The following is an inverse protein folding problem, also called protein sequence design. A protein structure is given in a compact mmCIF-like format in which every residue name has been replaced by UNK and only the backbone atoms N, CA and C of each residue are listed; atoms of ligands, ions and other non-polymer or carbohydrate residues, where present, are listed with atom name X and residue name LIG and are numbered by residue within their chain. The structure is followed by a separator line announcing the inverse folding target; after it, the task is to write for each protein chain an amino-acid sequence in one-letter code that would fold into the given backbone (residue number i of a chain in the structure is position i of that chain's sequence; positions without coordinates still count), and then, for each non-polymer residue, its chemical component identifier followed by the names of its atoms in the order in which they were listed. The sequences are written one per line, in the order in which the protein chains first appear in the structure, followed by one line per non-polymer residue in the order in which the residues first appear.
data_IF_880576804321
#
_entry.id   IF_880576804321
#
_cell.length_a   1.000
_cell.length_b   1.000
_cell.length_c   1.000
_cell.angle_alpha   90.00
_cell.angle_beta   90.00
_cell.angle_gamma   90.00
#
_symmetry.space_group_name_H-M   'P 1'
#
loop_
_entity.id
_entity.type
_entity.pdbx_description
1 polymer ?
#
# COMPACT_ATOMS: atom_id res chain seq x y z
N UNK A 1 -22.50 20.07 -8.41
CA UNK A 1 -22.41 18.66 -8.10
C UNK A 1 -23.34 18.13 -9.42
N UNK A 2 -23.26 17.47 -10.45
CA UNK A 2 -24.50 16.60 -10.83
C UNK A 2 -25.23 15.93 -10.47
N UNK A 3 -26.30 15.79 -10.74
CA UNK A 3 -27.67 14.74 -10.30
C UNK A 3 -27.44 13.57 -10.75
N UNK A 4 -27.57 12.74 -10.04
CA UNK A 4 -27.83 10.79 -10.54
C UNK A 4 -28.45 10.54 -11.85
N UNK A 5 -29.51 11.39 -12.13
CA UNK A 5 -30.15 11.51 -13.52
C UNK A 5 -29.26 12.11 -14.85
N UNK A 6 -28.66 13.29 -14.53
CA UNK A 6 -27.88 13.98 -15.17
C UNK A 6 -26.48 13.35 -15.62
N UNK A 7 -26.02 12.49 -14.61
CA UNK A 7 -24.65 11.47 -14.70
C UNK A 7 -24.94 10.61 -15.61
N UNK A 8 -26.23 9.83 -15.37
CA UNK A 8 -26.80 9.04 -16.12
C UNK A 8 -26.72 9.02 -17.78
N UNK A 9 -27.26 10.47 -18.09
CA UNK A 9 -27.76 10.57 -19.31
C UNK A 9 -26.46 11.34 -19.77
N UNK A 10 -25.47 11.78 -19.34
CA UNK A 10 -24.21 12.01 -19.48
C UNK A 10 -23.59 10.77 -20.54
N UNK A 11 -23.44 9.63 -19.29
CA UNK A 11 -23.12 8.45 -19.77
C UNK A 11 -23.46 8.22 -20.79
N UNK A 12 -24.82 7.47 -20.78
CA UNK A 12 -25.10 7.33 -22.06
C UNK A 12 -25.21 7.65 -23.11
N UNK A 13 -24.96 8.91 -23.19
CA UNK A 13 -24.92 9.86 -24.77
C UNK A 13 -23.43 9.33 -24.95
N UNK A 14 -22.51 9.51 -23.97
CA UNK A 14 -20.94 9.77 -24.43
C UNK A 14 -20.60 8.20 -24.91
N UNK A 15 -21.69 7.21 -24.41
CA UNK A 15 -21.50 5.34 -24.91
C UNK A 15 -22.87 5.31 -26.38
N UNK A 16 -23.00 6.61 -26.87
CA UNK A 16 -24.00 6.43 -27.76
C UNK A 16 -24.62 5.65 -27.85
N UNK A 17 -25.60 5.35 -26.44
CA UNK A 17 -26.60 4.34 -26.35
C UNK A 17 -28.17 4.93 -26.24
N UNK A 18 -29.02 4.22 -26.53
CA UNK A 18 -30.30 4.54 -26.93
C UNK A 18 -31.24 3.99 -25.27
N UNK A 19 -31.86 5.12 -24.84
CA UNK A 19 -32.89 4.70 -23.51
C UNK A 19 -32.93 3.62 -23.25
N UNK A 20 -33.41 2.57 -23.90
CA UNK A 20 -33.75 1.31 -24.31
C UNK A 20 -32.79 0.41 -23.75
N UNK A 21 -31.31 0.49 -24.62
CA UNK A 21 -30.39 0.15 -24.34
C UNK A 21 -29.89 0.01 -22.79
N UNK A 22 -30.30 0.88 -22.66
CA UNK A 22 -29.55 1.80 -20.76
C UNK A 22 -30.48 0.59 -19.90
N UNK A 23 -31.88 0.70 -20.41
CA UNK A 23 -32.23 0.15 -19.85
C UNK A 23 -32.18 -1.48 -19.68
N UNK A 24 -32.17 -2.05 -18.37
CA UNK A 24 -32.29 -3.69 -17.92
C UNK A 24 -33.60 -3.88 -18.78
N UNK A 25 -33.98 -5.53 -18.36
CA UNK A 25 -35.39 -6.03 -18.69
C UNK A 25 -36.21 -5.84 -17.39
N UNK A 26 -35.44 -5.43 -16.27
CA UNK A 26 -35.91 -5.50 -14.77
C UNK A 26 -36.33 -3.82 -14.66
N UNK A 27 -36.26 -2.78 -15.65
CA UNK A 27 -36.74 -1.55 -15.96
C UNK A 27 -37.11 -1.17 -17.08
N UNK A 28 -38.58 -0.70 -16.90
CA UNK A 28 -39.10 -0.34 -18.22
C UNK A 28 -38.67 1.67 -18.86
N UNK A 29 -38.50 1.89 -20.07
CA UNK A 29 -37.82 2.81 -20.41
C UNK A 29 -38.28 3.95 -20.02
N UNK A 30 -39.27 3.88 -19.65
CA UNK A 30 -40.30 5.06 -18.94
C UNK A 30 -40.28 5.55 -17.90
N UNK A 31 -39.65 4.23 -17.26
CA UNK A 31 -38.95 4.73 -15.42
C UNK A 31 -37.72 5.25 -15.36
N UNK A 32 -36.98 4.62 -16.67
CA UNK A 32 -35.49 5.21 -16.61
C UNK A 32 -35.39 6.43 -17.31
N UNK A 33 -36.26 6.96 -18.16
CA UNK A 33 -37.03 8.20 -18.34
C UNK A 33 -36.40 9.13 -17.18
N UNK A 34 -37.51 9.13 -16.15
CA UNK A 34 -37.92 9.53 -14.87
C UNK A 34 -36.66 9.73 -14.11
N UNK A 35 -35.65 8.86 -14.24
CA UNK A 35 -34.92 8.84 -13.36
C UNK A 35 -33.85 9.50 -13.89
N UNK A 36 -33.69 9.33 -15.36
CA UNK A 36 -32.63 10.70 -16.06
C UNK A 36 -32.95 12.14 -15.81
N UNK A 37 -34.16 12.28 -15.81
CA UNK A 37 -34.92 13.89 -15.43
C UNK A 37 -35.24 14.03 -13.96
N UNK A 38 -34.35 12.96 -13.32
CA UNK A 38 -33.95 13.42 -11.79
C UNK A 38 -35.87 13.55 -10.97
N UNK A 39 -36.54 12.81 -11.39
CA UNK A 39 -38.46 12.68 -11.65
C UNK A 39 -38.51 11.88 -9.95
N UNK A 40 -37.29 10.55 -10.25
CA UNK A 40 -37.39 10.19 -9.78
C UNK A 40 -36.23 9.02 -9.15
N UNK A 41 -35.86 8.45 -7.88
CA UNK A 41 -34.47 7.39 -7.22
C UNK A 41 -34.37 6.44 -7.95
N UNK A 42 -33.55 5.46 -8.65
CA UNK A 42 -33.44 4.02 -8.72
C UNK A 42 -33.49 3.56 -7.41
N UNK A 43 -33.85 2.41 -6.83
CA UNK A 43 -33.84 1.18 -6.49
C UNK A 43 -32.34 0.78 -6.41
N UNK A 44 -31.50 0.60 -5.01
CA UNK A 44 -30.18 0.17 -5.45
C UNK A 44 -29.65 -0.98 -6.35
N UNK A 45 -31.12 -2.20 -6.64
CA UNK A 45 -30.56 -3.15 -7.62
C UNK A 45 -30.55 -2.58 -9.07
N UNK A 46 -31.71 -1.99 -8.80
CA UNK A 46 -32.14 -0.95 -10.91
C UNK A 46 -30.64 -0.30 -11.11
N UNK A 47 -30.39 0.82 -9.96
CA UNK A 47 -29.17 1.18 -10.42
C UNK A 47 -27.59 0.75 -10.41
N UNK A 48 -27.18 -0.87 -9.92
CA UNK A 48 -26.83 -1.85 -10.12
C UNK A 48 -26.41 -2.12 -11.59
N UNK A 49 -27.91 -2.87 -11.56
CA UNK A 49 -28.31 -3.09 -13.16
C UNK A 49 -28.01 -1.94 -14.62
N UNK A 50 -28.43 -0.89 -14.21
CA UNK A 50 -27.91 0.13 -15.17
C UNK A 50 -26.69 0.85 -15.05
N UNK A 51 -25.65 0.14 -14.15
CA UNK A 51 -24.19 0.69 -14.30
C UNK A 51 -23.45 -1.31 -15.09
N UNK A 52 -24.01 -1.74 -14.62
CA UNK A 52 -23.36 -2.95 -15.59
C UNK A 52 -23.67 -2.89 -17.09
N UNK A 53 -25.18 -2.73 -17.55
CA UNK A 53 -25.45 -1.70 -18.70
C UNK A 53 -24.44 -1.09 -19.57
N UNK A 54 -23.64 -0.18 -18.66
CA UNK A 54 -23.08 0.41 -18.75
C UNK A 54 -21.53 0.33 -19.17
N UNK A 55 -21.33 -1.03 -18.37
CA UNK A 55 -19.75 -1.84 -18.38
C UNK A 55 -19.08 -0.84 -17.11
N UNK A 56 -19.63 -0.45 -15.95
CA UNK A 56 -19.12 0.81 -15.30
C UNK A 56 -19.20 0.42 -14.06
N UNK A 57 -18.09 0.84 -12.84
CA UNK A 57 -18.32 0.47 -12.13
C UNK A 57 -19.29 1.64 -10.83
N UNK A 58 -19.72 1.49 -9.80
CA UNK A 58 -20.14 2.47 -8.53
C UNK A 58 -18.75 3.51 -8.39
N UNK A 59 -18.06 3.20 -8.34
CA UNK A 59 -17.07 3.89 -7.92
C UNK A 59 -16.39 4.99 -8.83
N UNK A 60 -16.45 4.53 -10.57
CA UNK A 60 -16.08 5.39 -11.71
C UNK A 60 -17.39 6.11 -11.84
N UNK A 61 -18.77 5.54 -11.70
CA UNK A 61 -20.07 6.49 -11.51
C UNK A 61 -19.39 7.77 -10.58
N UNK A 62 -19.76 7.77 -9.67
CA UNK A 62 -19.25 8.62 -8.48
C UNK A 62 -18.39 9.46 -8.81
N UNK A 63 -17.23 9.32 -9.75
CA UNK A 63 -15.78 9.68 -9.95
C UNK A 63 -16.12 11.13 -10.81
N UNK A 64 -17.21 10.25 -12.37
CA UNK A 64 -18.03 10.72 -13.45
C UNK A 64 -18.81 11.89 -12.79
N UNK A 65 -19.64 11.58 -11.72
CA UNK A 65 -20.66 12.89 -11.55
C UNK A 65 -19.94 13.98 -10.23
N UNK A 66 -18.59 13.83 -10.45
CA UNK A 66 -17.63 14.90 -9.44
C UNK A 66 -17.41 15.19 -10.62
N UNK A 67 -17.84 15.28 -11.88
CA UNK A 67 -16.86 16.06 -13.33
C UNK A 67 -15.33 15.43 -13.54
N UNK A 68 -15.00 13.92 -13.23
CA UNK A 68 -13.40 13.25 -13.03
C UNK A 68 -12.96 13.72 -11.78
N UNK A 69 -13.06 14.69 -10.63
CA UNK A 69 -12.68 15.45 -9.37
C UNK A 69 -12.58 14.37 -8.27
N UNK A 70 -11.69 13.92 -7.82
CA UNK A 70 -11.60 13.31 -6.15
C UNK A 70 -12.28 13.83 -5.59
N UNK A 71 -12.69 13.39 -4.20
CA UNK A 71 -13.46 13.34 -3.18
C UNK A 71 -12.44 14.22 -2.33
N UNK A 72 -12.66 15.20 -1.38
CA UNK A 72 -11.40 14.95 -0.29
C UNK A 72 -11.24 13.92 0.15
N UNK A 73 -11.73 12.42 1.00
CA UNK A 73 -11.56 11.60 1.41
C UNK A 73 -10.76 10.40 -0.10
N UNK A 74 -11.21 10.78 -1.18
CA UNK A 74 -10.09 9.77 -2.14
C UNK A 74 -8.89 10.62 -2.27
N UNK A 75 -8.85 11.81 -2.32
CA UNK A 75 -7.66 12.59 -2.59
C UNK A 75 -6.57 12.17 -1.52
N UNK A 76 -7.35 12.10 -0.21
CA UNK A 76 -6.44 11.44 1.23
C UNK A 76 -5.86 10.20 0.98
N UNK A 77 -6.72 9.35 0.21
CA UNK A 77 -6.61 8.00 0.28
C UNK A 77 -5.21 7.56 -1.03
N UNK A 78 -5.82 8.35 -1.94
CA UNK A 78 -4.90 8.66 -3.28
C UNK A 78 -3.36 8.77 -2.72
N UNK A 79 -3.00 10.02 -1.96
CA UNK A 79 -1.78 10.19 -1.47
C UNK A 79 -1.26 9.01 -0.38
N UNK A 80 -2.53 8.80 0.45
CA UNK A 80 -1.72 7.40 1.25
C UNK A 80 -1.33 6.38 0.38
N UNK A 81 -2.14 5.83 -0.54
CA UNK A 81 -1.48 5.02 -1.28
C UNK A 81 0.06 4.94 -2.16
N UNK A 82 0.20 6.38 -2.21
CA UNK A 82 1.37 6.67 -2.82
C UNK A 82 2.31 6.60 -2.24
N UNK A 83 2.90 6.45 -0.73
CA UNK A 83 3.75 6.56 -0.29
C UNK A 83 4.38 4.77 0.48
N UNK A 84 5.57 5.20 -0.24
CA UNK A 84 6.39 4.10 -0.78
C UNK A 84 7.01 3.51 0.49
N UNK A 85 7.65 4.44 1.46
CA UNK A 85 8.47 4.44 2.13
C UNK A 85 8.43 5.22 3.28
N UNK A 86 8.72 5.27 4.28
CA UNK A 86 8.38 5.92 6.21
C UNK A 86 9.57 7.25 5.52
N UNK A 87 10.62 7.07 5.09
CA UNK A 87 11.62 8.17 4.69
C UNK A 87 10.76 9.36 4.42
N UNK A 88 9.38 9.35 3.46
CA UNK A 88 8.98 10.67 2.99
C UNK A 88 8.11 11.72 3.76
N UNK A 89 8.46 12.35 4.68
CA UNK A 89 8.44 13.15 5.47
C UNK A 89 7.31 14.35 5.24
N UNK A 90 7.74 14.80 4.19
CA UNK A 90 6.88 15.91 3.56
C UNK A 90 5.97 15.79 2.77
N UNK A 91 5.50 14.21 1.71
CA UNK A 91 4.63 13.42 1.72
C UNK A 91 4.09 13.62 2.93
N UNK A 92 4.14 13.08 3.81
CA UNK A 92 3.34 12.83 5.23
C UNK A 92 3.07 14.05 5.96
N UNK A 93 3.36 14.82 6.12
CA UNK A 93 2.87 15.74 6.60
C UNK A 93 1.69 16.67 5.89
N UNK A 94 1.93 16.42 4.18
CA UNK A 94 0.94 16.91 3.30
C UNK A 94 -0.49 16.39 3.56
N UNK A 95 -0.43 14.90 3.69
CA UNK A 95 -1.19 14.15 3.83
C UNK A 95 -1.96 14.62 5.58
N UNK A 96 -1.42 14.23 6.82
CA UNK A 96 -1.49 14.37 7.97
C UNK A 96 -3.18 15.95 7.57
N UNK A 97 -2.06 17.18 7.26
CA UNK A 97 -3.28 18.27 7.35
C UNK A 97 -4.12 18.21 6.63
N UNK A 98 -4.31 17.30 5.05
CA UNK A 98 -5.46 17.41 4.53
C UNK A 98 -5.92 16.06 5.60
N UNK A 99 -5.72 15.51 6.22
CA UNK A 99 -6.78 14.55 7.08
C UNK A 99 -7.45 15.44 8.18
N UNK A 100 -6.52 16.38 8.40
CA UNK A 100 -7.07 17.53 9.85
C UNK A 100 -7.99 18.01 9.08
N UNK A 101 -8.06 18.80 7.62
CA UNK A 101 -9.09 19.14 7.42
C UNK A 101 -10.20 18.81 7.10
N UNK A 102 -9.89 17.41 6.67
CA UNK A 102 -11.14 16.34 6.42
C UNK A 102 -12.39 16.15 7.98
N UNK A 103 -11.07 15.48 8.70
CA UNK A 103 -12.15 15.83 10.00
C UNK A 103 -12.69 16.64 10.68
N UNK A 104 -12.97 17.61 10.31
CA UNK A 104 -13.26 18.97 11.23
C UNK A 104 -14.06 19.44 10.79
N UNK A 105 -15.08 18.40 9.58
CA UNK A 105 -16.53 18.27 8.99
C UNK A 105 -16.96 16.95 9.22
N UNK A 106 -16.32 15.98 9.24
CA UNK A 106 -16.42 14.86 9.57
C UNK A 106 -15.74 14.00 10.34
N UNK A 107 -15.48 14.49 11.99
CA UNK A 107 -15.32 13.67 13.09
C UNK A 107 -15.24 12.46 13.64
N UNK A 108 -16.77 11.48 12.56
CA UNK A 108 -16.80 10.30 13.56
C UNK A 108 -16.09 9.32 12.20
N UNK A 109 -15.04 9.74 11.08
CA UNK A 109 -14.76 8.91 10.42
C UNK A 109 -13.43 8.13 10.98
N UNK A 110 -13.87 6.82 11.29
CA UNK A 110 -12.74 6.22 11.95
C UNK A 110 -11.59 5.64 11.37
N UNK A 111 -11.73 5.69 9.40
CA UNK A 111 -10.72 5.51 8.62
C UNK A 111 -9.54 6.38 8.65
N UNK A 112 -10.35 7.84 8.41
CA UNK A 112 -9.96 9.23 8.35
C UNK A 112 -8.59 9.69 9.15
N UNK A 113 -9.20 9.39 10.18
CA UNK A 113 -8.25 9.23 11.58
C UNK A 113 -7.48 7.89 12.35
N UNK A 114 -7.71 6.94 11.91
CA UNK A 114 -6.58 5.86 11.72
C UNK A 114 -5.57 6.04 10.40
N UNK A 115 -6.32 6.75 9.12
CA UNK A 115 -5.29 7.11 8.57
C UNK A 115 -3.85 8.06 8.85
N UNK A 116 -4.88 9.18 9.87
CA UNK A 116 -3.92 10.06 10.37
C UNK A 116 -3.25 9.93 11.47
N UNK A 117 -3.19 9.03 12.52
CA UNK A 117 -2.44 8.56 13.44
C UNK A 117 -1.03 7.91 12.97
N UNK A 118 -1.91 6.66 11.97
CA UNK A 118 -0.46 6.01 11.21
C UNK A 118 0.92 6.96 10.54
N UNK A 119 0.08 8.03 10.08
CA UNK A 119 1.31 9.12 9.31
C UNK A 119 1.77 9.74 10.38
N UNK A 120 1.63 10.15 11.72
CA UNK A 120 2.06 10.72 12.92
C UNK A 120 2.71 9.94 13.56
N UNK A 121 2.35 8.44 13.88
CA UNK A 121 2.97 7.51 14.30
C UNK A 121 4.23 7.18 13.61
N UNK A 122 4.52 7.14 11.98
CA UNK A 122 5.53 7.03 10.97
C UNK A 122 6.68 8.44 11.12
N UNK A 123 5.69 9.67 11.52
CA UNK A 123 6.88 10.37 11.23
C UNK A 123 7.72 10.26 13.02
N UNK A 124 6.89 10.03 14.09
CA UNK A 124 7.20 10.35 15.50
C UNK A 124 7.97 8.95 15.26
N UNK A 125 8.24 7.64 14.58
CA UNK A 125 9.65 6.73 14.85
C UNK A 125 10.85 6.81 13.54
N UNK A 126 10.20 7.63 12.38
CA UNK A 126 11.56 7.96 11.51
C UNK A 126 12.16 9.44 11.85
N UNK A 127 11.53 10.29 12.23
CA UNK A 127 12.06 11.61 12.30
C UNK A 127 12.83 11.78 13.66
N UNK A 128 11.74 11.55 14.53
CA UNK A 128 12.22 11.80 16.22
C UNK A 128 13.06 10.69 16.93
N UNK A 129 13.06 9.21 16.10
CA UNK A 129 13.25 8.05 16.78
C UNK A 129 13.02 7.59 17.79
N UNK A 130 11.50 8.26 18.26
CA UNK A 130 11.03 7.99 19.70
C UNK A 130 9.27 6.76 19.37
N UNK A 131 10.31 5.25 18.97
CA UNK A 131 9.34 4.23 18.88
C UNK A 131 8.47 3.87 19.48
N UNK A 132 8.40 4.62 21.08
CA UNK A 132 7.72 4.50 22.83
C UNK A 132 6.57 5.50 21.89
N UNK A 133 6.84 6.93 21.64
CA UNK A 133 5.61 7.90 21.17
C UNK A 133 4.70 7.30 20.52
N UNK A 134 5.60 6.80 19.49
CA UNK A 134 4.41 6.28 17.48
C UNK A 134 3.93 5.43 18.31
N UNK A 135 4.37 4.15 19.02
CA UNK A 135 3.91 3.24 19.44
C UNK A 135 2.52 3.80 20.24
N UNK A 136 2.37 4.32 21.45
CA UNK A 136 1.28 4.69 21.98
C UNK A 136 0.70 5.46 21.04
N UNK A 137 0.79 6.28 19.86
CA UNK A 137 -0.10 7.15 19.28
C UNK A 137 -1.02 5.94 17.93
N UNK A 138 -0.74 4.72 17.86
CA UNK A 138 -1.36 3.75 16.96
C UNK A 138 -1.87 2.52 17.73
N UNK A 139 -1.64 2.57 19.26
CA UNK A 139 -1.90 0.96 19.79
C UNK A 139 -3.13 1.07 19.76
N UNK A 140 -4.11 2.05 19.89
CA UNK A 140 -5.35 2.03 19.80
C UNK A 140 -6.27 1.54 18.39
N UNK A 141 -5.59 1.00 17.60
CA UNK A 141 -5.56 0.37 15.84
C UNK A 141 -5.62 -1.06 16.58
N UNK A 142 -4.36 -1.28 16.89
CA UNK A 142 -4.05 -2.21 16.60
C UNK A 142 -5.19 -3.31 18.05
N UNK A 143 -5.00 -2.72 19.18
CA UNK A 143 -6.43 -3.30 20.15
C UNK A 143 -7.77 -3.35 19.50
N UNK A 144 -8.01 -2.40 18.72
CA UNK A 144 -9.23 -2.50 18.25
C UNK A 144 -9.51 -3.67 16.90
N UNK A 145 -8.27 -3.94 16.02
CA UNK A 145 -8.54 -4.69 14.87
C UNK A 145 -7.65 -6.02 15.60
N UNK A 146 -7.15 -6.42 16.35
CA UNK A 146 -6.62 -7.64 17.03
C UNK A 146 -7.75 -8.19 17.57
N UNK A 147 -8.80 -7.64 17.63
CA UNK A 147 -10.24 -8.45 18.46
C UNK A 147 -11.09 -8.51 17.40
N UNK A 148 -11.04 -8.26 15.92
CA UNK A 148 -11.74 -8.34 14.92
C UNK A 148 -11.48 -9.90 14.08
N UNK A 149 -12.96 -10.90 13.82
CA UNK A 149 -12.38 -12.19 12.79
C UNK A 149 -11.77 -12.02 11.59
N UNK A 150 -12.10 -10.62 11.07
CA UNK A 150 -11.99 -10.63 9.59
C UNK A 150 -10.93 -8.91 9.54
N UNK A 151 -9.59 -8.84 8.43
CA UNK A 151 -9.49 -7.68 8.50
C UNK A 151 -9.82 -6.81 7.01
N UNK A 152 -10.60 -5.93 7.05
CA UNK A 152 -11.07 -5.53 5.38
C UNK A 152 -9.98 -4.65 4.28
N UNK A 153 -10.09 -4.30 3.74
CA UNK A 153 -9.33 -3.32 3.09
C UNK A 153 -9.10 -2.49 3.66
N UNK A 154 -9.48 -1.63 4.16
CA UNK A 154 -9.04 -0.53 4.77
C UNK A 154 -8.25 -0.53 5.71
N UNK A 155 -7.93 -1.62 7.14
CA UNK A 155 -7.24 -1.95 7.59
C UNK A 155 -6.29 -2.56 7.54
N UNK A 156 -6.20 -3.28 6.21
CA UNK A 156 -5.07 -4.09 5.72
C UNK A 156 -4.13 -2.85 5.45
N UNK A 157 -4.62 -1.48 4.82
CA UNK A 157 -3.68 -0.49 4.40
C UNK A 157 -3.10 -0.08 5.16
N UNK A 158 -4.00 0.41 6.31
CA UNK A 158 -3.32 1.12 7.91
C UNK A 158 -2.28 -0.06 8.75
N UNK A 159 -2.66 -1.28 8.79
CA UNK A 159 -1.62 -2.05 9.45
C UNK A 159 -0.70 -2.32 8.80
N UNK A 160 -0.27 -2.36 7.50
CA UNK A 160 0.81 -3.01 6.50
C UNK A 160 2.22 -1.72 6.90
N UNK A 161 0.92 -0.28 7.48
CA UNK A 161 2.31 1.14 7.60
C UNK A 161 2.90 1.18 8.67
N UNK A 162 2.11 0.48 9.58
CA UNK A 162 2.20 0.38 11.13
C UNK A 162 2.93 -0.19 12.22
N UNK A 163 3.04 -1.36 11.29
CA UNK A 163 3.63 -2.76 12.17
C UNK A 163 4.58 -2.78 12.04
N UNK A 164 5.92 -1.67 11.67
CA UNK A 164 7.18 -1.85 12.22
C UNK A 164 7.10 -0.98 13.47
N UNK A 165 6.03 -0.36 13.86
CA UNK A 165 5.95 0.49 15.18
C UNK A 165 6.35 -0.05 16.76
N UNK A 166 5.46 -1.55 16.07
CA UNK A 166 5.21 -2.38 17.33
C UNK A 166 6.33 -3.10 17.36
N UNK A 167 6.70 -3.63 18.83
CA UNK A 167 8.08 -4.87 19.13
C UNK A 167 7.27 -5.95 18.58
N UNK A 168 8.81 -6.80 18.10
CA UNK A 168 8.76 -7.49 17.62
C UNK A 168 8.00 -8.82 17.14
N UNK A 169 7.32 -9.04 18.46
CA UNK A 169 6.40 -10.40 18.00
C UNK A 169 4.81 -9.77 17.79
N UNK A 170 4.43 -8.44 18.10
CA UNK A 170 3.21 -7.62 18.09
C UNK A 170 3.47 -7.48 16.40
N UNK A 171 4.68 -6.95 15.74
CA UNK A 171 4.93 -7.16 14.70
C UNK A 171 4.92 -8.71 13.77
N UNK A 172 5.34 -9.36 14.49
CA UNK A 172 5.26 -10.57 13.29
C UNK A 172 3.79 -10.99 13.27
N UNK A 173 3.07 -10.87 14.80
CA UNK A 173 1.79 -11.45 14.39
C UNK A 173 0.80 -10.46 13.67
N UNK A 174 0.93 -9.26 13.25
CA UNK A 174 0.46 -8.09 12.51
C UNK A 174 1.04 -9.07 11.14
N UNK A 175 1.51 -8.81 10.72
CA UNK A 175 2.36 -9.56 9.17
C UNK A 175 1.85 -10.61 8.98
N UNK A 176 2.18 -12.07 9.94
CA UNK A 176 0.97 -13.15 9.39
C UNK A 176 0.22 -12.94 9.09
N UNK A 177 -0.84 -12.05 9.91
CA UNK A 177 -2.55 -12.14 9.34
C UNK A 177 -2.51 -11.37 8.55
N UNK A 178 -1.95 -10.23 8.25
CA UNK A 178 -1.96 -9.06 7.09
C UNK A 178 -1.76 -9.91 5.91
N UNK A 179 -0.86 -11.32 5.88
CA UNK A 179 -0.50 -12.45 4.38
C UNK A 179 -1.72 -13.34 4.35
N UNK A 180 -2.32 -13.46 5.28
CA UNK A 180 -3.46 -14.41 4.94
C UNK A 180 -4.90 -13.61 4.67
N UNK A 181 -5.19 -12.69 4.89
CA UNK A 181 -6.16 -11.61 4.74
C UNK A 181 -5.85 -11.15 3.28
N UNK A 182 -4.79 -10.89 2.88
CA UNK A 182 -4.63 -10.12 1.17
C UNK A 182 -4.91 -11.22 0.24
N UNK A 183 -4.68 -12.36 0.74
CA UNK A 183 -5.03 -13.35 -0.11
C UNK A 183 -6.16 -13.55 -0.96
N UNK A 184 -7.12 -13.03 0.02
CA UNK A 184 -8.61 -13.15 0.26
C UNK A 184 -9.20 -11.91 -1.33
N UNK A 185 -8.07 -10.39 -1.03
CA UNK A 185 -8.26 -9.59 -1.93
C UNK A 185 -7.52 -10.02 -3.25
N UNK A 186 -6.92 -11.09 -3.45
CA UNK A 186 -6.33 -10.91 -4.99
C UNK A 186 -6.50 -10.44 -6.11
N UNK A 187 -8.22 -11.05 -6.08
CA UNK A 187 -9.07 -10.81 -7.27
C UNK A 187 -9.63 -9.58 -7.54
N UNK A 188 -9.64 -8.45 -6.11
CA UNK A 188 -9.76 -7.41 -6.37
C UNK A 188 -8.88 -6.21 -6.45
N UNK A 189 -7.98 -6.39 -5.55
CA UNK A 189 -6.79 -5.47 -5.39
C UNK A 189 -5.02 -5.75 -5.87
N UNK A 190 -4.36 -5.68 -6.12
CA UNK A 190 -3.08 -5.97 -6.63
C UNK A 190 -2.64 -5.69 -5.77
N UNK A 191 -2.90 -7.17 -4.71
CA UNK A 191 -1.94 -7.35 -3.79
C UNK A 191 -0.70 -7.77 -3.37
N UNK A 192 -0.43 -8.22 -4.57
CA UNK A 192 1.31 -8.90 -4.61
C UNK A 192 2.20 -8.16 -4.16
N UNK A 193 2.34 -6.95 -4.99
CA UNK A 193 3.41 -6.00 -4.01
C UNK A 193 3.64 -5.95 -3.07
N UNK A 194 2.41 -5.77 -2.15
CA UNK A 194 1.99 -5.86 -0.85
C UNK A 194 2.82 -7.12 -0.06
N UNK A 195 2.29 -8.56 -0.88
CA UNK A 195 2.77 -9.54 -0.31
C UNK A 195 3.84 -9.58 -0.16
N UNK A 196 4.39 -9.41 -1.07
CA UNK A 196 6.33 -9.42 -1.27
C UNK A 196 6.59 -8.81 -0.56
N UNK A 197 6.28 -7.33 0.42
CA UNK A 197 7.17 -6.08 0.79
C UNK A 197 6.73 -6.91 2.41
N UNK A 198 5.51 -7.07 3.24
CA UNK A 198 5.15 -7.89 4.22
C UNK A 198 6.40 -8.84 4.38
N UNK A 199 6.44 -10.39 3.29
CA UNK A 199 7.61 -10.84 3.35
C UNK A 199 8.97 -10.41 3.68
N UNK A 200 9.11 -9.40 2.80
CA UNK A 200 10.97 -8.97 3.09
C UNK A 200 10.97 -8.11 4.28
N UNK A 201 9.65 -7.55 4.73
CA UNK A 201 10.04 -7.06 6.26
C UNK A 201 9.84 -8.04 7.22
N UNK A 202 9.14 -8.91 7.21
CA UNK A 202 9.52 -10.24 8.27
C UNK A 202 10.57 -10.64 8.12
N UNK A 203 11.52 -11.03 6.97
CA UNK A 203 12.61 -11.27 7.36
C UNK A 203 13.72 -10.55 8.07
N UNK A 204 13.58 -9.44 7.98
CA UNK A 204 14.08 -8.30 8.55
C UNK A 204 14.02 -8.30 10.79
N UNK A 205 12.76 -9.13 11.22
CA UNK A 205 12.37 -9.96 12.10
C UNK A 205 13.05 -10.92 12.78
N UNK A 206 13.15 -11.83 11.91
CA UNK A 206 13.60 -12.97 11.69
C UNK A 206 15.46 -12.67 11.98
N UNK A 207 15.79 -11.85 11.21
CA UNK A 207 17.25 -11.86 11.05
C UNK A 207 17.57 -10.85 12.46
N UNK A 208 16.47 -9.98 13.41
CA UNK A 208 17.12 -9.44 14.29
C UNK A 208 16.93 -10.67 15.75
N UNK A 209 15.87 -11.58 15.34
CA UNK A 209 16.07 -13.13 16.13
C UNK A 209 16.74 -14.31 15.66
N UNK A 210 17.97 -13.58 14.98
CA UNK A 210 19.09 -14.40 14.59
C UNK A 210 18.47 -15.98 13.84
N UNK A 211 17.16 -16.13 13.71
CA UNK A 211 16.81 -16.82 12.67
C UNK A 211 16.74 -17.12 11.18
N UNK A 212 18.63 -17.11 10.64
CA UNK A 212 18.71 -16.44 9.47
C UNK A 212 18.32 -17.66 8.31
N UNK A 213 18.51 -18.57 8.89
CA UNK A 213 17.62 -19.77 7.65
C UNK A 213 16.46 -19.94 6.91
N UNK A 214 15.27 -19.75 8.24
CA UNK A 214 14.17 -19.02 7.80
C UNK A 214 13.41 -17.90 7.12
N UNK A 215 14.47 -16.28 7.68
CA UNK A 215 14.83 -15.28 6.87
C UNK A 215 15.21 -15.32 5.52
N UNK A 216 15.76 -15.87 5.25
CA UNK A 216 16.50 -16.79 3.67
C UNK A 216 15.17 -17.47 3.18
N UNK A 217 14.64 -18.37 3.65
CA UNK A 217 13.75 -18.84 3.09
C UNK A 217 12.32 -17.85 2.47
N UNK A 218 11.92 -17.24 3.16
CA UNK A 218 11.12 -16.13 2.76
C UNK A 218 11.86 -14.96 1.74
N UNK A 219 12.95 -14.66 1.98
CA UNK A 219 13.77 -14.16 1.24
C UNK A 219 14.05 -14.40 -0.41
N UNK A 220 13.82 -15.75 -0.63
CA UNK A 220 14.15 -16.36 -1.88
C UNK A 220 12.80 -16.48 -2.69
N UNK A 221 11.82 -16.62 -1.36
CA UNK A 221 10.47 -16.68 -1.75
C UNK A 221 9.89 -15.41 -2.49
N UNK A 222 10.23 -14.52 -2.07
CA UNK A 222 10.16 -13.13 -2.33
C UNK A 222 10.60 -12.63 -3.89
N UNK A 223 12.04 -13.08 -4.15
CA UNK A 223 12.74 -12.69 -4.80
C UNK A 223 12.88 -13.38 -5.73
N UNK A 224 11.84 -14.46 -5.75
CA UNK A 224 11.17 -15.29 -7.31
C UNK A 224 9.85 -14.66 -7.27
N UNK A 225 8.98 -14.66 -6.62
CA UNK A 225 8.03 -13.86 -6.87
C UNK A 225 7.74 -12.46 -7.68
N UNK A 226 8.95 -11.72 -6.88
CA UNK A 226 9.54 -10.15 -7.16
C UNK A 226 9.70 -10.25 -8.81
N UNK A 227 10.47 -11.22 -9.18
CA UNK A 227 11.35 -11.36 -10.37
C UNK A 227 10.13 -11.55 -11.59
N UNK A 228 9.26 -12.86 -11.47
CA UNK A 228 8.23 -13.47 -12.15
C UNK A 228 7.29 -12.47 -12.63
N UNK A 229 6.73 -11.17 -11.92
CA UNK A 229 5.44 -10.72 -12.23
C UNK A 229 6.76 -8.88 -11.98
N UNK A 230 8.12 -8.63 -12.24
CA UNK A 230 8.50 -7.25 -12.41
C UNK A 230 8.38 -6.23 -11.18
N UNK A 231 8.46 -6.84 -10.39
CA UNK A 231 8.49 -5.78 -9.13
C UNK A 231 9.81 -5.78 -8.88
N UNK A 232 10.80 -4.41 -9.64
CA UNK A 232 11.89 -4.70 -9.09
C UNK A 232 12.81 -3.98 -8.02
N UNK A 233 11.68 -2.76 -7.03
CA UNK A 233 12.05 -2.69 -6.06
C UNK A 233 12.09 -3.28 -5.14
N UNK A 234 10.63 -4.45 -4.98
CA UNK A 234 10.93 -5.38 -3.77
C UNK A 234 11.73 -6.57 -4.28
N UNK A 235 11.82 -6.67 -5.76
CA UNK A 235 13.39 -7.66 -5.86
C UNK A 235 14.57 -7.11 -5.56
N UNK A 236 14.70 -5.67 -5.42
CA UNK A 236 16.00 -4.97 -4.95
C UNK A 236 16.25 -4.95 -3.62
N UNK A 237 15.61 -4.63 -2.97
CA UNK A 237 15.33 -4.98 -1.25
C UNK A 237 15.61 -6.25 -1.27
N UNK A 238 14.89 -7.22 -1.37
CA UNK A 238 14.82 -8.91 -0.82
C UNK A 238 15.97 -9.31 -1.69
N UNK A 239 17.02 -9.19 -2.60
CA UNK A 239 18.26 -9.07 -2.58
C UNK A 239 19.10 -8.70 -1.63
N UNK A 240 19.07 -7.85 -1.56
CA UNK A 240 19.83 -6.92 -0.39
C UNK A 240 20.21 -7.66 0.35
N UNK A 241 18.57 -7.97 1.54
CA UNK A 241 18.39 -8.55 2.44
C UNK A 241 18.98 -10.04 2.13
N UNK A 242 18.73 -10.77 1.21
CA UNK A 242 19.85 -11.81 0.91
C UNK A 242 20.99 -12.04 1.24
N UNK A 243 21.94 -10.82 0.84
CA UNK A 243 23.28 -10.64 0.88
C UNK A 243 23.68 -10.42 2.37
N UNK A 244 22.51 -9.71 3.60
CA UNK A 244 22.94 -9.70 4.01
C UNK A 244 22.63 -10.74 5.41
N UNK A 245 21.92 -11.79 5.01
CA UNK A 245 21.74 -12.99 5.57
C UNK A 245 22.45 -14.32 5.67
N UNK A 246 23.27 -14.18 4.19
CA UNK A 246 24.54 -15.29 3.68
C UNK A 246 25.71 -14.60 4.71
N UNK A 247 25.82 -13.30 4.34
CA UNK A 247 27.26 -12.68 5.12
C UNK A 247 26.70 -13.29 7.05
N UNK A 248 25.93 -12.83 7.34
CA UNK A 248 25.49 -13.62 8.79
C UNK A 248 26.15 -14.99 8.95
N UNK A 249 25.29 -15.42 7.80
CA UNK A 249 25.19 -17.23 8.06
C UNK A 249 27.05 -17.53 8.06
N UNK A 250 27.94 -16.50 7.47
CA UNK A 250 29.05 -17.11 7.19
C UNK A 250 30.00 -16.72 5.63
N UNK A 251 28.88 -16.86 4.96
CA UNK A 251 29.13 -16.88 3.66
C UNK A 251 29.17 -15.65 2.76
N UNK A 252 30.35 -15.40 3.62
CA UNK A 252 30.67 -13.19 3.34
C UNK A 252 30.90 -12.84 2.10
N UNK A 253 31.45 -13.86 1.10
CA UNK A 253 31.75 -13.73 -0.30
C UNK A 253 30.21 -13.34 -1.14
N UNK A 254 29.91 -14.41 -0.92
CA UNK A 254 28.44 -14.29 -1.62
C UNK A 254 27.85 -13.66 -1.14
N UNK A 255 27.28 -13.24 -0.03
CA UNK A 255 26.74 -11.96 0.87
C UNK A 255 27.04 -10.72 0.25
N UNK A 256 28.24 -10.53 -0.32
CA UNK A 256 28.88 -9.48 -0.85
C UNK A 256 28.09 -9.35 -1.86
N UNK A 257 28.47 -10.12 -2.96
CA UNK A 257 27.76 -10.20 -4.13
C UNK A 257 26.46 -10.22 -4.74
N UNK A 258 25.51 -10.31 -3.22
CA UNK A 258 24.41 -10.24 -3.40
C UNK A 258 23.82 -9.01 -2.86
N UNK A 259 24.59 -8.09 -2.18
CA UNK A 259 24.27 -6.62 -2.09
C UNK A 259 25.21 -5.77 -3.00
N UNK A 260 25.84 -5.85 -3.78
CA UNK A 260 26.46 -5.27 -4.43
C UNK A 260 25.54 -5.37 -5.57
N UNK A 261 24.94 -6.23 -6.06
CA UNK A 261 23.76 -6.54 -7.50
C UNK A 261 22.60 -5.60 -6.83
N UNK A 262 22.38 -5.45 -5.92
CA UNK A 262 20.83 -4.49 -5.24
C UNK A 262 21.26 -3.84 -5.49
N UNK A 263 22.34 -2.97 -5.36
CA UNK A 263 23.23 -1.46 -5.49
C UNK A 263 23.22 -1.23 -6.41
N UNK A 264 23.78 -1.69 -7.56
CA UNK A 264 23.88 -1.70 -9.03
C UNK A 264 22.26 -2.30 -9.53
N UNK A 265 21.34 -2.68 -9.20
CA UNK A 265 20.04 -2.40 -9.86
C UNK A 265 19.60 -1.73 -9.37
N UNK A 266 19.19 -1.07 -8.17
CA UNK A 266 18.93 0.25 -7.70
C UNK A 266 19.61 1.54 -8.16
N UNK A 267 20.65 1.42 -8.75
CA UNK A 267 21.57 2.86 -9.49
C UNK A 267 21.41 2.51 -10.62
N UNK A 268 21.01 1.48 -11.48
CA UNK A 268 20.73 1.56 -12.61
C UNK A 268 18.85 2.00 -13.23
N UNK A 269 18.08 1.60 -11.88
CA UNK A 269 17.35 1.97 -12.37
C UNK A 269 16.84 3.60 -11.42
N UNK A 270 17.88 4.39 -11.64
CA UNK A 270 17.77 5.61 -10.83
C UNK A 270 17.27 5.74 -9.59
N UNK A 271 16.56 4.75 -9.02
CA UNK A 271 16.02 5.12 -7.57
C UNK A 271 16.83 5.34 -6.30
N UNK A 272 17.39 6.67 -6.33
CA UNK A 272 18.13 6.76 -5.01
C UNK A 272 17.82 6.84 -3.61
N UNK A 273 16.38 6.75 -3.51
CA UNK A 273 15.46 6.31 -2.30
C UNK A 273 15.95 5.05 -1.86
N UNK A 274 15.68 4.09 -2.91
CA UNK A 274 15.96 2.54 -2.66
C UNK A 274 17.28 2.31 -2.23
N UNK A 275 17.82 3.27 -2.97
CA UNK A 275 19.65 2.62 -2.97
C UNK A 275 20.19 3.53 -1.71
N UNK A 276 18.97 4.20 -1.28
CA UNK A 276 20.14 4.89 0.04
C UNK A 276 19.11 4.08 1.49
N UNK A 277 18.35 3.54 0.87
CA UNK A 277 17.49 2.16 2.27
C UNK A 277 18.56 1.21 2.16
N UNK A 278 18.69 0.72 0.73
CA UNK A 278 19.22 -0.53 1.17
C UNK A 278 20.56 -0.06 1.64
N UNK A 279 21.44 0.69 1.48
CA UNK A 279 22.55 1.07 2.49
C UNK A 279 22.81 1.27 3.83
N UNK A 280 21.75 2.19 3.93
CA UNK A 280 21.14 2.22 5.66
C UNK A 280 20.86 0.87 6.16
N UNK A 281 19.99 -0.04 5.70
CA UNK A 281 19.88 -1.60 6.04
C UNK A 281 21.02 -2.56 6.14
N UNK A 282 22.09 -2.48 5.44
CA UNK A 282 23.33 -3.05 5.26
C UNK A 282 23.94 -2.67 6.31
N UNK A 283 24.41 -0.95 6.53
CA UNK A 283 24.70 -0.55 7.48
C UNK A 283 24.22 -0.77 9.01
N UNK A 284 22.90 -0.66 8.93
CA UNK A 284 22.21 -1.44 10.68
C UNK A 284 22.69 -2.90 11.06
N UNK A 285 22.45 -3.84 9.39
CA UNK A 285 22.89 -5.23 10.25
C UNK A 285 24.59 -5.54 10.38
N UNK A 286 25.15 -4.50 9.74
CA UNK A 286 27.07 -5.66 9.06
C UNK A 286 28.06 -4.07 9.59
N UNK A 287 27.27 -2.90 10.75
CA UNK A 287 28.18 -1.87 10.95
C UNK A 287 29.33 -2.31 11.10
N UNK A 288 29.87 -3.41 11.93
CA UNK A 288 30.99 -3.70 12.62
C UNK A 288 31.84 -4.34 11.57
N UNK A 289 31.44 -4.84 10.29
CA UNK A 289 32.13 -5.31 9.28
C UNK A 289 32.39 -4.25 7.68
N UNK A 290 31.73 -2.89 8.09
CA UNK A 290 31.12 -2.23 6.95
C UNK A 290 32.42 -2.00 5.85
N UNK A 291 33.93 -2.22 6.52
CA UNK A 291 34.92 -1.37 6.24
C UNK A 291 35.81 -2.99 5.16
N UNK A 292 34.96 -4.01 5.52
CA UNK A 292 35.31 -5.03 4.69
C UNK A 292 34.22 -4.87 3.76
N UNK A 293 33.93 -4.22 3.17
CA UNK A 293 32.74 -4.44 2.48
C UNK A 293 33.59 -4.19 1.02
N UNK A 294 33.93 -3.11 0.63
CA UNK A 294 34.54 -2.51 -0.23
C UNK A 294 33.14 -1.98 -1.58
N UNK A 295 32.43 -1.54 -0.78
CA UNK A 295 30.53 -1.21 -1.65
C UNK A 295 31.03 -0.09 -2.41
N UNK A 296 31.74 0.48 -2.33
CA UNK A 296 32.10 1.95 -2.87
C UNK A 296 32.54 1.44 -4.04
N UNK A 297 33.51 0.53 -4.82
CA UNK A 297 33.75 0.03 -6.00
C UNK A 297 32.62 -0.37 -6.69
N UNK A 298 31.33 -0.64 -6.05
CA UNK A 298 30.14 -1.34 -6.92
C UNK A 298 29.29 -0.25 -7.17
N UNK A 299 29.98 1.11 -7.01
CA UNK A 299 29.19 2.24 -7.45
C UNK A 299 29.34 2.92 -8.73
N UNK A 300 30.87 2.03 -9.26
CA UNK A 300 31.60 2.46 -10.50
C UNK A 300 30.78 1.92 -11.56
N UNK A 301 29.78 2.33 -12.32
CA UNK A 301 29.74 1.49 -13.47
C UNK A 301 30.10 2.40 -14.72
N UNK A 302 31.15 1.89 -15.14
CA UNK A 302 31.40 2.83 -17.00
C UNK A 302 30.36 2.08 -17.77
N UNK A 303 29.97 3.00 -18.19
CA UNK A 303 29.21 2.81 -18.86
C UNK A 303 29.87 2.73 -20.68
#
# INVERSE_FOLDING_TARGET
MQNVGDTLKFIRKSKSLTQKEACSEALSRSNYQKIENNKIMPSIDRFIQILLNFNMTLEEFEFVKRDFTPSPKENILYLYSKILTSSETDILTDVISKCEDYLKEHPTDIFISDVKASLEGILLAEKEHDFKLAREKVAYIWERLSKSGELFWNDIMVLRNIFFIFENETAQHIVNRLIVQLKKYRYLYPTLSIEISLHVNRATYLILDEKYELALYFIEKSIKIAKQNHYYIQFCMAVAKKGIVLYKLGEKEAGKVFMQRALRVAKVLEEERILSGIKDEINYFLHDDIEQLSLNEATKINL
#
